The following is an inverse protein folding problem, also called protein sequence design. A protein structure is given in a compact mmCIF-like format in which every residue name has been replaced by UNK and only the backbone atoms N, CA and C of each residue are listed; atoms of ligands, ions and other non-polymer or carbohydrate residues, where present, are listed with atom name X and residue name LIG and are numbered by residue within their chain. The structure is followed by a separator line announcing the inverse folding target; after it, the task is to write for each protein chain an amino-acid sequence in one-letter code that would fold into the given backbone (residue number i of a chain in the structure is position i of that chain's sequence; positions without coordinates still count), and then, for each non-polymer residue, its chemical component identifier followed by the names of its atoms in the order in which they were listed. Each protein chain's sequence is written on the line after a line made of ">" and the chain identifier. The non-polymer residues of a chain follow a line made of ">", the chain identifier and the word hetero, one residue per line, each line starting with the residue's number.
data_IF_877317656550
#
_entry.id   IF_877317656550
#
_cell.length_a   1.000
_cell.length_b   1.000
_cell.length_c   1.000
_cell.angle_alpha   90.00
_cell.angle_beta   90.00
_cell.angle_gamma   90.00
#
_symmetry.space_group_name_H-M   'P 1'
#
loop_
_entity.id
_entity.type
_entity.pdbx_description
1 polymer ?
#
# COMPACT_ATOMS: atom_id res chain seq x y z
N UNK A 1 15.40 -4.46 -11.27
CA UNK A 1 15.02 -3.20 -10.46
C UNK A 1 13.96 -2.33 -10.29
N UNK A 2 13.21 -2.72 -11.81
CA UNK A 2 12.07 -2.14 -12.11
C UNK A 2 10.55 -2.69 -11.24
N UNK A 3 10.72 -3.83 -10.91
CA UNK A 3 9.68 -4.58 -10.38
C UNK A 3 10.29 -3.86 -8.87
N UNK A 4 11.36 -3.55 -8.56
CA UNK A 4 11.29 -3.16 -6.72
C UNK A 4 10.44 -1.47 -6.75
N UNK A 5 10.68 -0.67 -8.05
CA UNK A 5 10.24 0.54 -8.23
C UNK A 5 8.58 0.52 -8.50
N UNK A 6 7.99 -0.49 -9.21
CA UNK A 6 6.80 -0.93 -9.22
C UNK A 6 5.92 -0.96 -8.09
N UNK A 7 6.42 -2.38 -7.50
CA UNK A 7 5.62 -2.87 -6.65
C UNK A 7 5.76 -1.21 -5.50
N UNK A 8 6.80 -0.83 -4.53
CA UNK A 8 7.39 0.49 -4.04
C UNK A 8 5.71 1.39 -3.88
N UNK A 9 5.62 1.96 -5.13
CA UNK A 9 4.91 2.70 -5.95
C UNK A 9 3.88 2.33 -5.80
N UNK A 10 2.89 1.15 -6.35
CA UNK A 10 2.19 1.02 -6.66
C UNK A 10 1.32 0.56 -4.87
N UNK A 11 2.21 -0.49 -4.34
CA UNK A 11 1.76 -0.22 -2.65
C UNK A 11 1.13 0.64 -2.07
N UNK A 12 2.47 1.76 -1.97
CA UNK A 12 2.18 2.77 -1.14
C UNK A 12 1.15 3.37 -1.50
N UNK A 13 0.88 3.66 -3.37
CA UNK A 13 -0.64 4.31 -3.83
C UNK A 13 -2.11 3.81 -3.51
N UNK A 14 -1.93 2.35 -3.31
CA UNK A 14 -3.09 1.59 -2.82
C UNK A 14 -3.06 2.09 -1.58
N UNK A 15 -2.39 2.30 -0.26
CA UNK A 15 -2.49 2.53 0.77
C UNK A 15 -3.30 3.61 0.84
N UNK A 16 -2.94 5.06 0.34
CA UNK A 16 -3.60 6.35 -0.03
C UNK A 16 -4.47 6.09 0.02
N UNK A 17 -5.31 5.20 -1.67
CA UNK A 17 -6.32 5.19 -2.10
C UNK A 17 -7.57 4.73 -1.32
N UNK A 18 -7.04 3.50 -0.72
CA UNK A 18 -7.74 2.73 -0.17
C UNK A 18 -8.00 3.70 1.27
N UNK A 19 -6.98 4.52 1.86
CA UNK A 19 -7.19 5.06 3.15
C UNK A 19 -8.40 6.54 2.40
N UNK A 20 -8.45 6.90 1.79
CA UNK A 20 -9.23 8.03 0.83
C UNK A 20 -10.27 7.71 1.12
N UNK A 21 -10.61 6.29 -0.15
CA UNK A 21 -12.07 5.79 0.11
C UNK A 21 -12.42 5.53 1.46
N UNK A 22 -11.83 4.99 2.27
CA UNK A 22 -12.46 4.59 3.93
C UNK A 22 -12.75 6.25 4.00
N UNK A 23 -12.12 7.07 4.22
CA UNK A 23 -12.58 8.80 5.05
C UNK A 23 -13.55 8.91 4.59
N UNK A 24 -13.87 9.35 3.07
CA UNK A 24 -15.24 9.55 2.00
C UNK A 24 -16.44 8.75 2.63
N UNK A 25 -16.41 7.37 3.44
CA UNK A 25 -17.15 6.52 3.95
C UNK A 25 -17.62 7.23 5.34
N UNK A 26 -16.75 7.64 6.07
CA UNK A 26 -16.99 7.90 7.48
C UNK A 26 -16.83 6.52 8.28
N UNK A 27 -17.51 6.91 9.29
CA UNK A 27 -17.69 5.57 10.00
C UNK A 27 -18.38 4.17 9.56
N UNK A 28 -19.11 4.29 8.90
CA UNK A 28 -20.12 3.28 7.75
C UNK A 28 -18.68 2.60 6.75
N UNK A 29 -17.44 3.42 6.74
CA UNK A 29 -16.01 2.69 5.97
C UNK A 29 -15.23 1.63 6.78
N UNK A 30 -15.67 1.21 8.03
CA UNK A 30 -15.22 0.46 9.25
C UNK A 30 -16.14 -0.37 8.83
N UNK A 31 -17.14 -0.42 9.25
CA UNK A 31 -18.12 -1.68 8.64
C UNK A 31 -18.50 -2.79 7.42
N UNK A 32 -18.46 -3.97 8.06
CA UNK A 32 -17.59 -5.02 7.47
C UNK A 32 -18.49 -5.46 5.97
N UNK A 33 -19.90 -4.95 6.35
CA UNK A 33 -20.63 -4.95 5.21
C UNK A 33 -20.38 -4.42 3.86
N UNK A 34 -19.56 -3.11 4.18
CA UNK A 34 -19.49 -2.08 3.25
C UNK A 34 -17.48 -2.93 2.41
N UNK A 35 -17.75 -2.70 1.04
CA UNK A 35 -16.25 -3.39 0.54
C UNK A 35 -15.19 -2.90 0.75
N UNK A 36 -15.52 -1.13 1.18
CA UNK A 36 -14.28 0.07 1.16
C UNK A 36 -13.45 -0.91 2.99
N UNK A 37 -14.16 -0.88 3.70
CA UNK A 37 -13.45 -1.64 5.05
C UNK A 37 -12.39 -3.02 4.41
N UNK A 38 -12.71 -3.70 3.34
CA UNK A 38 -12.17 -5.19 3.14
C UNK A 38 -10.72 -4.54 2.46
N UNK A 39 -11.18 -3.42 1.19
CA UNK A 39 -9.90 -3.25 0.96
C UNK A 39 -9.06 -2.06 1.50
N UNK A 40 -9.16 -1.43 2.56
CA UNK A 40 -8.27 -0.51 3.26
C UNK A 40 -7.64 -1.96 3.59
N UNK A 41 -8.35 -2.67 4.80
CA UNK A 41 -7.55 -4.01 5.13
C UNK A 41 -6.54 -4.73 4.10
N UNK A 42 -6.85 -4.83 3.21
CA UNK A 42 -6.25 -5.11 1.91
C UNK A 42 -4.88 -4.78 1.48
N UNK A 43 -5.09 -3.53 1.21
CA UNK A 43 -3.80 -2.62 1.15
C UNK A 43 -2.58 -2.80 1.88
N UNK A 44 -3.43 -2.60 3.69
CA UNK A 44 -2.64 -2.90 4.72
C UNK A 44 -1.03 -3.41 4.30
N UNK A 45 -1.53 -4.79 3.66
CA UNK A 45 -0.57 -6.26 3.52
C UNK A 45 0.08 -5.96 2.23
N UNK A 46 -0.45 -5.02 1.77
CA UNK A 46 0.93 -4.95 0.13
C UNK A 46 2.21 -4.44 0.76
N UNK A 47 2.13 -3.15 1.95
CA UNK A 47 3.31 -2.78 1.83
C UNK A 47 4.69 -3.57 3.05
N UNK A 48 3.79 -4.62 3.34
CA UNK A 48 5.00 -5.90 4.30
C UNK A 48 5.28 -6.76 3.44
N UNK A 49 4.25 -7.44 3.12
CA UNK A 49 4.49 -8.79 2.59
C UNK A 49 5.38 -8.74 0.89
N UNK A 50 5.91 -10.20 0.63
CA UNK A 50 7.51 -9.87 -0.13
C UNK A 50 8.10 -8.95 -0.50
N UNK A 51 8.68 -8.56 0.42
CA UNK A 51 9.71 -7.22 1.16
C UNK A 51 8.99 -6.04 1.40
N UNK A 52 8.76 -5.38 2.58
CA UNK A 52 8.21 -4.30 3.27
C UNK A 52 9.20 -3.24 1.93
N UNK A 53 7.91 -2.00 2.38
CA UNK A 53 8.25 -0.52 1.66
C UNK A 53 10.03 -0.28 2.00
N UNK A 54 10.31 -0.45 2.98
CA UNK A 54 12.07 0.00 3.26
C UNK A 54 12.91 -1.08 2.56
N UNK A 55 12.40 -2.38 2.34
CA UNK A 55 13.50 -3.41 1.86
C UNK A 55 13.33 -2.69 0.19
N UNK A 56 12.35 -2.56 -0.20
CA UNK A 56 12.22 -2.20 -1.91
C UNK A 56 12.84 -1.19 -1.91
N UNK A 57 13.03 0.30 -0.79
CA UNK A 57 13.60 1.59 -0.86
C UNK A 57 15.18 1.43 -0.97
N UNK A 58 15.60 0.29 0.13
CA UNK A 58 16.87 -0.58 0.22
C UNK A 58 17.45 -0.64 -1.36
N UNK A 59 16.40 -1.34 -2.15
CA UNK A 59 17.37 -2.34 -3.15
C UNK A 59 17.28 -1.57 -3.86
N UNK A 60 16.35 -0.79 -4.21
CA UNK A 60 16.43 0.97 -5.14
C UNK A 60 17.70 1.82 -4.69
N UNK A 61 17.96 2.02 -3.73
CA UNK A 61 19.24 2.91 -3.15
C UNK A 61 20.17 2.26 -4.03
N UNK A 62 21.01 1.18 -3.92
CA UNK A 62 21.81 -0.08 -4.11
C UNK A 62 21.70 0.30 -5.92
N UNK A 63 20.32 0.26 -6.13
CA UNK A 63 19.99 0.45 -7.83
C UNK A 63 20.92 2.10 -8.12
N UNK A 64 20.84 2.76 -7.77
CA UNK A 64 21.24 4.10 -7.63
C UNK A 64 22.72 4.38 -7.26
N UNK A 65 23.35 3.54 -6.71
CA UNK A 65 24.55 3.83 -5.88
C UNK A 65 24.69 5.08 -4.70
N UNK A 66 23.48 4.46 -4.04
CA UNK A 66 23.66 5.43 -3.16
C UNK A 66 23.59 4.36 -1.80
#
# INVERSE_FOLDING_TARGET
>A
MRAAKAKYWCSELQVRVADRCLQLHGGYGYMREYAVCRGFADARIQTIYGGTTEIMKEIIGRDLGL
#
